data_IF_071918591130
#
_entry.id   IF_071918591130
#
_cell.length_a   1.000
_cell.length_b   1.000
_cell.length_c   1.000
_cell.angle_alpha   90.00
_cell.angle_beta   90.00
_cell.angle_gamma   90.00
#
_symmetry.space_group_name_H-M   'P 1'
#
loop_
_entity.id
_entity.type
_entity.pdbx_description
1 polymer ?
#
# COMPACT_ATOMS: atom_id res chain seq x y z
N UNK A 1 -14.01 -6.35 -14.31
CA UNK A 1 -15.52 -6.60 -15.06
C UNK A 1 -16.12 -7.60 -14.99
N UNK A 2 -15.56 -8.74 -15.76
CA UNK A 2 -16.28 -10.21 -15.41
C UNK A 2 -16.61 -9.84 -14.17
N UNK A 3 -15.90 -10.03 -12.89
CA UNK A 3 -16.24 -10.40 -11.77
C UNK A 3 -17.87 -9.84 -11.22
N UNK A 4 -18.70 -8.77 -12.07
CA UNK A 4 -19.62 -8.59 -11.91
C UNK A 4 -20.96 -8.91 -12.30
N UNK A 5 -20.51 -10.05 -13.66
CA UNK A 5 -21.47 -11.09 -13.73
C UNK A 5 -21.91 -12.08 -13.22
N UNK A 6 -20.88 -12.78 -12.47
CA UNK A 6 -20.90 -13.31 -11.32
C UNK A 6 -21.70 -12.63 -10.29
N UNK A 7 -22.30 -11.75 -9.51
CA UNK A 7 -22.96 -11.21 -8.18
C UNK A 7 -23.94 -10.53 -9.19
N UNK A 8 -24.65 -10.73 -10.25
CA UNK A 8 -26.04 -10.36 -10.65
C UNK A 8 -27.16 -11.13 -10.11
N UNK A 9 -27.94 -10.60 -9.89
CA UNK A 9 -28.92 -11.03 -9.05
C UNK A 9 -29.97 -11.97 -10.28
N UNK A 10 -29.71 -11.09 -11.19
CA UNK A 10 -30.75 -11.53 -12.37
C UNK A 10 -30.66 -12.59 -12.99
N UNK A 11 -29.47 -13.44 -12.93
CA UNK A 11 -29.05 -14.69 -13.35
C UNK A 11 -30.02 -15.53 -12.53
N UNK A 12 -30.74 -15.57 -11.13
CA UNK A 12 -31.48 -16.33 -10.47
C UNK A 12 -32.54 -16.50 -11.19
N UNK A 13 -33.13 -15.08 -12.05
CA UNK A 13 -34.25 -15.39 -12.92
C UNK A 13 -34.41 -16.33 -14.02
N UNK A 14 -33.35 -16.84 -14.65
CA UNK A 14 -33.13 -17.33 -15.51
C UNK A 14 -33.16 -18.96 -15.51
N UNK A 15 -33.78 -20.04 -16.32
CA UNK A 15 -33.68 -21.14 -16.38
C UNK A 15 -32.67 -22.19 -15.55
N UNK A 16 -32.50 -23.23 -15.48
CA UNK A 16 -31.02 -23.55 -14.96
C UNK A 16 -30.22 -23.74 -16.37
N UNK A 17 -30.81 -24.56 -17.51
CA UNK A 17 -29.53 -24.16 -18.69
C UNK A 17 -29.03 -23.11 -19.26
N UNK A 18 -29.41 -22.06 -18.89
CA UNK A 18 -29.23 -20.44 -19.27
C UNK A 18 -28.49 -20.08 -18.74
N UNK A 19 -28.49 -20.45 -17.07
CA UNK A 19 -27.49 -20.35 -16.30
C UNK A 19 -26.28 -21.09 -16.29
N UNK A 20 -26.14 -22.24 -16.74
CA UNK A 20 -24.91 -22.84 -16.83
C UNK A 20 -24.19 -22.47 -18.07
N UNK A 21 -25.46 -22.08 -18.99
CA UNK A 21 -24.67 -21.52 -20.17
C UNK A 21 -23.60 -20.24 -20.11
N UNK A 22 -24.59 -19.42 -19.62
CA UNK A 22 -23.98 -18.16 -19.32
C UNK A 22 -22.90 -18.02 -18.49
N UNK A 23 -22.86 -19.25 -17.37
CA UNK A 23 -21.70 -19.66 -16.77
C UNK A 23 -20.47 -20.20 -17.39
N UNK A 24 -20.62 -20.98 -17.87
CA UNK A 24 -19.28 -21.70 -19.04
C UNK A 24 -18.96 -20.56 -20.15
N UNK A 25 -19.56 -20.10 -20.51
CA UNK A 25 -19.09 -18.62 -21.38
C UNK A 25 -18.21 -18.02 -20.49
N UNK A 26 -19.48 -17.19 -19.40
CA UNK A 26 -18.09 -16.45 -18.52
C UNK A 26 -16.83 -17.01 -18.30
N UNK A 27 -17.28 -17.68 -18.01
CA UNK A 27 -15.33 -18.95 -17.08
C UNK A 27 -14.53 -18.83 -18.29
N UNK A 28 -15.02 -19.51 -19.84
CA UNK A 28 -14.70 -19.18 -20.85
C UNK A 28 -13.96 -17.92 -21.35
N UNK A 29 -14.71 -16.61 -21.55
CA UNK A 29 -14.14 -15.56 -21.73
C UNK A 29 -13.00 -14.79 -20.16
N UNK A 30 -13.37 -15.40 -19.41
CA UNK A 30 -12.59 -14.95 -17.91
C UNK A 30 -11.33 -16.11 -18.45
N UNK A 31 -11.13 -16.92 -18.54
CA UNK A 31 -10.19 -17.10 -18.92
C UNK A 31 -9.08 -16.89 -20.13
N UNK A 32 -9.59 -16.88 -21.29
CA UNK A 32 -9.28 -15.75 -21.99
C UNK A 32 -8.52 -14.69 -21.85
N UNK A 33 -9.72 -13.57 -21.29
CA UNK A 33 -8.96 -12.16 -20.62
C UNK A 33 -7.47 -12.60 -19.66
N UNK A 34 -7.36 -13.68 -19.09
CA UNK A 34 -6.45 -13.59 -17.85
C UNK A 34 -4.89 -14.38 -18.95
N UNK A 35 -5.25 -14.57 -20.00
CA UNK A 35 -4.35 -15.20 -20.88
C UNK A 35 -2.59 -14.10 -20.82
N UNK A 36 -2.78 -13.09 -20.87
CA UNK A 36 -1.79 -11.74 -21.23
C UNK A 36 -1.96 -11.41 -19.76
N UNK A 37 -1.03 -11.51 -18.49
CA UNK A 37 -0.73 -10.98 -17.30
C UNK A 37 0.33 -10.00 -17.67
N UNK A 38 -0.12 -8.51 -17.75
CA UNK A 38 0.65 -7.18 -17.82
C UNK A 38 1.50 -6.82 -16.25
N UNK A 39 2.41 -7.16 -16.32
CA UNK A 39 3.35 -6.79 -14.63
C UNK A 39 4.32 -5.74 -15.02
N UNK A 40 3.68 -4.39 -14.43
CA UNK A 40 4.87 -3.32 -14.61
C UNK A 40 5.95 -3.33 -13.54
N UNK A 41 7.16 -3.92 -13.71
CA UNK A 41 8.17 -4.24 -12.81
C UNK A 41 9.18 -2.47 -13.03
N UNK A 42 9.07 -1.94 -11.85
CA UNK A 42 10.57 -0.82 -11.53
C UNK A 42 11.72 -1.76 -11.31
N UNK A 43 12.87 -1.41 -12.51
CA UNK A 43 13.67 -1.68 -12.57
C UNK A 43 14.75 -1.49 -11.38
N UNK A 44 15.57 -1.67 -10.92
CA UNK A 44 16.25 -1.58 -9.65
C UNK A 44 17.44 -2.32 -9.68
N UNK A 45 18.74 -1.40 -9.81
CA UNK A 45 19.82 -2.24 -9.37
C UNK A 45 20.19 -2.30 -7.55
N UNK A 46 21.38 -3.52 -8.03
CA UNK A 46 21.75 -3.68 -6.72
C UNK A 46 21.89 -2.78 -5.71
N UNK A 47 22.78 -1.45 -5.38
CA UNK A 47 22.03 -0.49 -4.89
C UNK A 47 20.74 0.11 -4.35
N UNK A 48 20.03 0.36 -5.15
CA UNK A 48 19.15 0.68 -5.01
C UNK A 48 18.11 -0.65 -4.36
N UNK A 49 18.37 -1.61 -4.49
CA UNK A 49 17.37 -2.70 -3.95
C UNK A 49 17.97 -3.02 -2.43
N UNK A 50 19.26 -2.44 -1.75
CA UNK A 50 19.76 -2.55 -0.87
C UNK A 50 19.39 -1.61 -0.31
N UNK A 51 19.51 -0.22 -1.06
CA UNK A 51 18.42 1.21 -0.49
C UNK A 51 17.29 1.12 0.09
N UNK A 52 16.63 0.43 -1.11
CA UNK A 52 15.28 0.11 -0.19
C UNK A 52 14.77 -0.94 0.57
N UNK A 53 15.52 -1.79 0.81
CA UNK A 53 15.54 -3.09 1.84
C UNK A 53 16.53 -2.18 3.08
N UNK A 54 16.73 -1.17 3.24
CA UNK A 54 17.33 -0.39 4.96
C UNK A 54 16.63 0.75 4.59
N UNK A 55 15.88 1.39 4.00
CA UNK A 55 14.25 2.08 3.76
C UNK A 55 13.36 1.45 4.75
N UNK A 56 13.11 0.01 4.23
CA UNK A 56 12.07 -0.54 4.64
C UNK A 56 12.37 -0.86 6.20
N UNK A 57 13.41 -1.51 6.52
CA UNK A 57 14.38 -1.84 8.05
C UNK A 57 13.44 0.06 8.84
N UNK A 58 13.98 0.72 8.52
CA UNK A 58 13.88 1.95 8.81
C UNK A 58 12.38 2.43 9.29
N UNK A 59 11.52 1.77 8.41
CA UNK A 59 9.86 1.83 8.70
C UNK A 59 9.63 0.66 9.43
N UNK A 60 10.51 -0.23 9.44
CA UNK A 60 9.76 -1.36 10.12
C UNK A 60 10.20 -1.05 11.81
N UNK A 61 11.45 -0.92 11.95
CA UNK A 61 11.42 -0.12 13.65
C UNK A 61 10.81 1.11 13.98
N UNK A 62 10.58 1.97 13.35
CA UNK A 62 9.04 3.07 13.41
C UNK A 62 8.12 2.22 14.07
N UNK A 63 7.44 1.17 13.30
CA UNK A 63 6.15 0.56 13.37
C UNK A 63 6.53 -0.38 14.89
N UNK A 64 7.87 -0.51 15.13
CA UNK A 64 7.86 -1.54 16.42
C UNK A 64 8.14 -0.68 17.25
N UNK A 65 8.65 0.82 17.25
CA UNK A 65 8.68 1.61 18.22
C UNK A 65 7.50 2.79 18.61
N UNK A 66 6.07 2.55 17.68
CA UNK A 66 5.23 2.67 17.92
C UNK A 66 4.32 1.85 18.54
N UNK A 67 4.57 0.39 18.50
CA UNK A 67 4.00 -0.76 19.54
C UNK A 67 4.26 -0.03 21.14
N UNK A 68 5.35 0.40 21.35
CA UNK A 68 6.15 0.57 22.75
C UNK A 68 5.81 2.01 22.99
N UNK A 69 5.75 3.41 22.07
CA UNK A 69 5.88 4.53 22.57
C UNK A 69 4.84 4.91 21.48
N UNK A 70 3.66 5.34 20.95
CA UNK A 70 2.82 5.49 20.23
C UNK A 70 3.21 6.84 19.61
N UNK A 71 3.66 7.74 20.88
CA UNK A 71 3.50 8.97 20.43
C UNK A 71 5.18 9.49 19.61
N UNK A 72 5.76 8.61 20.27
CA UNK A 72 7.78 8.81 20.03
C UNK A 72 7.61 8.48 18.54
N UNK A 73 6.88 7.21 18.32
CA UNK A 73 7.68 6.25 17.16
C UNK A 73 6.33 7.19 15.64
N UNK A 74 5.23 7.77 16.32
CA UNK A 74 3.80 8.76 15.59
C UNK A 74 5.22 10.10 14.85
N UNK A 75 5.95 10.69 16.10
CA UNK A 75 6.78 11.62 15.73
C UNK A 75 8.00 11.20 14.45
N UNK A 76 8.30 10.08 14.81
CA UNK A 76 9.83 9.89 14.03
C UNK A 76 8.69 9.37 12.38
N UNK A 77 7.90 8.74 12.64
CA UNK A 77 6.89 8.62 11.64
C UNK A 77 6.86 9.73 10.53
N UNK A 78 6.49 10.78 11.25
CA UNK A 78 6.02 12.01 10.60
C UNK A 78 7.75 12.66 10.45
N UNK A 79 8.83 13.01 11.15
CA UNK A 79 10.27 13.13 10.09
C UNK A 79 10.66 12.52 8.99
N UNK A 80 10.26 10.99 9.28
CA UNK A 80 10.12 9.91 7.65
C UNK A 80 9.44 10.58 6.57
N UNK A 81 8.15 11.02 6.98
CA UNK A 81 6.52 11.37 6.15
C UNK A 81 7.37 12.88 5.61
N UNK A 82 7.95 13.94 6.14
CA UNK A 82 8.76 15.14 5.50
C UNK A 82 9.98 14.89 5.25
N UNK A 83 10.55 13.78 5.13
CA UNK A 83 12.00 13.17 4.62
C UNK A 83 11.77 12.83 3.06
N UNK A 84 10.64 12.41 3.23
CA UNK A 84 9.87 12.46 1.59
C UNK A 84 9.43 13.65 0.67
N UNK A 85 9.83 14.64 0.92
CA UNK A 85 9.41 15.81 0.45
C UNK A 85 9.68 17.43 0.99
N UNK A 86 11.62 16.74 1.00
CA UNK A 86 12.19 18.15 1.35
C UNK A 86 11.88 19.76 0.69
N UNK A 87 11.21 19.51 -0.26
CA UNK A 87 10.53 21.38 -0.88
C UNK A 87 9.69 22.04 0.48
N UNK A 88 9.10 21.02 0.97
CA UNK A 88 8.39 21.23 1.97
C UNK A 88 8.11 20.74 3.14
N UNK A 89 8.92 20.78 3.93
CA UNK A 89 8.91 19.80 5.22
C UNK A 89 7.70 20.28 6.26
N UNK A 90 7.02 19.86 6.68
CA UNK A 90 6.19 20.25 7.71
C UNK A 90 6.42 19.94 9.15
N UNK A 91 7.91 20.58 9.47
CA UNK A 91 8.88 20.64 10.68
C UNK A 91 9.92 19.62 10.55
N UNK A 92 10.62 18.85 11.77
CA UNK A 92 11.63 18.33 11.49
C UNK A 92 11.87 17.14 10.21
N UNK A 93 13.13 16.34 9.88
CA UNK A 93 13.44 15.94 8.93
C UNK A 93 14.51 14.91 9.36
N UNK A 94 14.36 13.60 8.86
CA UNK A 94 15.40 12.61 9.30
C UNK A 94 16.55 12.68 8.22
N UNK A 95 17.47 13.44 7.85
CA UNK A 95 18.94 13.02 6.93
C UNK A 95 19.15 11.79 6.92
N UNK A 96 19.30 11.33 8.00
CA UNK A 96 19.62 9.59 7.70
C UNK A 96 18.63 8.70 6.13
N UNK A 97 17.51 8.71 6.86
CA UNK A 97 16.23 8.28 5.99
C UNK A 97 16.72 9.13 5.09
N UNK A 98 16.73 10.41 4.93
CA UNK A 98 16.49 11.13 3.37
C UNK A 98 17.39 10.72 2.58
N UNK A 99 19.06 10.61 2.87
CA UNK A 99 19.78 9.94 2.15
C UNK A 99 19.61 8.50 1.49
N UNK A 100 19.34 7.69 2.57
CA UNK A 100 18.84 6.66 1.68
C UNK A 100 17.85 6.74 0.86
N UNK A 101 16.56 7.50 0.88
CA UNK A 101 15.64 7.13 0.22
C UNK A 101 15.64 7.85 -1.09
N UNK A 102 16.83 8.95 -0.87
CA UNK A 102 17.37 9.73 -2.64
C UNK A 102 17.97 8.75 -3.25
N UNK A 103 18.58 7.39 -2.62
CA UNK A 103 19.14 6.11 -3.46
C UNK A 103 18.53 5.44 -4.14
N UNK A 104 17.19 5.79 -3.95
CA UNK A 104 15.62 4.97 -4.24
C UNK A 104 15.14 4.92 -5.32
N UNK A 105 14.57 4.35 -6.06
CA UNK A 105 13.82 4.46 -7.56
C UNK A 105 12.76 6.01 -6.98
N UNK A 106 12.49 6.84 -8.18
CA UNK A 106 11.44 7.72 -7.87
C UNK A 106 10.20 7.06 -7.57
N UNK A 107 9.85 5.78 -8.06
CA UNK A 107 8.33 4.80 -7.77
C UNK A 107 8.41 4.66 -6.52
N UNK A 108 9.66 4.04 -5.98
CA UNK A 108 9.97 3.34 -4.97
C UNK A 108 9.63 4.86 -3.45
N UNK A 109 9.97 5.87 -3.90
CA UNK A 109 10.22 7.14 -3.36
C UNK A 109 8.46 7.60 -3.14
N UNK A 110 7.67 7.42 -3.82
CA UNK A 110 6.54 7.38 -4.48
C UNK A 110 5.71 6.63 -3.38
N UNK A 111 6.07 5.22 -3.36
CA UNK A 111 5.11 4.07 -2.50
C UNK A 111 5.67 3.93 -1.01
N UNK A 112 6.45 4.71 -0.66
CA UNK A 112 7.21 4.91 0.42
C UNK A 112 6.69 6.03 1.16
N UNK A 113 6.14 6.95 0.64
CA UNK A 113 5.38 7.96 1.06
C UNK A 113 4.29 7.94 1.25
N UNK A 114 3.76 7.00 0.55
CA UNK A 114 2.12 6.66 0.98
C UNK A 114 2.29 5.45 2.07
N UNK A 115 2.92 5.07 2.02
CA UNK A 115 3.05 3.66 2.97
C UNK A 115 3.35 4.87 3.94
N UNK A 116 4.29 5.35 4.43
CA UNK A 116 4.27 6.25 5.87
C UNK A 116 2.78 7.01 5.79
N UNK A 117 1.83 8.09 5.32
CA UNK A 117 0.86 8.20 5.31
C UNK A 117 -0.05 7.65 5.78
N UNK A 118 -0.03 6.23 5.13
CA UNK A 118 -0.99 5.13 5.73
C UNK A 118 -0.76 4.65 6.93
N UNK A 119 0.21 4.42 7.48
CA UNK A 119 0.73 3.91 8.83
C UNK A 119 0.45 4.62 9.91
N UNK A 120 0.65 6.35 9.85
CA UNK A 120 0.07 7.40 10.21
C UNK A 120 -1.13 7.48 10.81
N UNK A 121 -2.31 7.65 9.34
CA UNK A 121 -3.76 7.51 9.74
C UNK A 121 -4.55 6.21 10.33
N UNK A 122 -3.66 4.75 9.82
CA UNK A 122 -4.39 3.97 10.75
C UNK A 122 -3.84 4.11 12.51
N UNK A 123 -2.93 4.40 12.46
CA UNK A 123 -2.60 4.83 13.92
C UNK A 123 -3.52 5.68 14.42
N UNK A 124 -3.42 7.06 14.02
CA UNK A 124 -4.60 7.91 14.35
C UNK A 124 -5.97 7.13 14.37
N UNK A 125 -6.31 6.42 13.75
CA UNK A 125 -7.75 5.58 13.69
C UNK A 125 -7.53 4.92 15.04
N UNK A 126 -6.19 3.92 15.53
CA UNK A 126 -6.35 3.05 16.48
C UNK A 126 -6.68 3.91 18.00
N UNK A 127 -6.13 5.22 18.25
CA UNK A 127 -5.76 6.38 19.29
C UNK A 127 -7.19 6.82 19.43
N UNK A 128 -8.19 7.30 18.41
CA UNK A 128 -9.70 7.31 18.49
C UNK A 128 -10.27 6.60 18.88
N UNK A 129 -10.02 4.87 18.58
CA UNK A 129 -10.98 3.58 19.05
C UNK A 129 -10.70 3.41 20.47
N UNK A 130 -9.62 3.67 20.66
CA UNK A 130 -9.20 3.36 22.54
C UNK A 130 -9.06 4.56 23.15
N UNK A 131 -9.88 5.72 23.24
CA UNK A 131 -9.91 6.93 23.81
C UNK A 131 -11.17 6.69 24.00
N UNK A 132 -11.38 5.80 25.66
CA UNK A 132 -13.22 6.21 25.94
C UNK A 132 -13.67 7.40 25.59
N UNK A 133 -14.51 7.92 25.01
CA UNK A 133 -15.43 8.99 25.70
C UNK A 133 -16.19 8.81 26.61
N UNK A 134 -15.63 9.16 27.91
CA UNK A 134 -16.67 9.71 28.87
C UNK A 134 -17.32 10.80 28.78
#
# INVERSE_FOLDING_TARGET
MLNSVSLNSELLRLGQGDREDITAITNRLAARTKTVDVSVNTPRSSEQERALSSVNNLIEGVVEKMQEDMQAGKETCRRYLNACNPDQPDGPIDQRFQAQLIECTADDQKKIRRKLAQIIAQFERAERTFTPQW
#
